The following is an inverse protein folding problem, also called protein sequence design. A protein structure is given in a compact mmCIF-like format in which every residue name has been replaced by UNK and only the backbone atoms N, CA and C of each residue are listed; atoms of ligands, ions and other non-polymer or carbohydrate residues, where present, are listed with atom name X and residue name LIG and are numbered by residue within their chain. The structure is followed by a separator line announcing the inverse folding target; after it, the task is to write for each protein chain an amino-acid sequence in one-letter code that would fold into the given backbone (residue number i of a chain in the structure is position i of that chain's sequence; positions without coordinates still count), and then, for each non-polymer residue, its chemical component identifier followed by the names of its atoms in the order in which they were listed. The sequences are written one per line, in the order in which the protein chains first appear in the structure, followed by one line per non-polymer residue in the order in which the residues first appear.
data_IF_529938872305
#
_entry.id   IF_529938872305
#
_cell.length_a   1.000
_cell.length_b   1.000
_cell.length_c   1.000
_cell.angle_alpha   90.00
_cell.angle_beta   90.00
_cell.angle_gamma   90.00
#
_symmetry.space_group_name_H-M   'P 1'
#
loop_
_entity.id
_entity.type
_entity.pdbx_description
1 polymer ?
#
# COMPACT_ATOMS: atom_id res chain seq x y z
N UNK A 1 5.08 -45.20 13.12
CA UNK A 1 5.25 -43.68 13.32
C UNK A 1 5.34 -43.60 11.91
N UNK A 2 5.79 -44.14 10.74
CA UNK A 2 5.64 -43.87 9.19
C UNK A 2 4.74 -43.63 8.79
N UNK A 3 3.02 -44.56 9.80
CA UNK A 3 1.86 -44.93 8.51
C UNK A 3 1.29 -43.66 9.25
N UNK A 4 1.63 -43.13 10.34
CA UNK A 4 0.50 -41.97 11.11
C UNK A 4 1.04 -40.86 10.01
N UNK A 5 2.19 -40.62 9.91
CA UNK A 5 3.08 -39.45 9.08
C UNK A 5 2.76 -39.20 7.43
N UNK A 6 2.40 -41.14 6.75
CA UNK A 6 1.61 -40.54 5.60
C UNK A 6 0.41 -40.65 5.43
N UNK A 7 -0.59 -40.23 6.12
CA UNK A 7 -1.79 -40.39 6.56
C UNK A 7 -2.37 -38.84 6.72
N UNK A 8 -1.62 -37.97 7.76
CA UNK A 8 -1.24 -36.97 7.93
C UNK A 8 -0.95 -35.81 6.42
N UNK A 9 0.09 -36.23 5.65
CA UNK A 9 0.27 -36.02 4.59
C UNK A 9 -0.64 -36.27 2.98
N UNK A 10 -1.29 -37.26 3.58
CA UNK A 10 -2.42 -37.76 2.52
C UNK A 10 -4.00 -36.70 2.73
N UNK A 11 -4.02 -36.79 3.67
CA UNK A 11 -5.13 -35.87 4.32
C UNK A 11 -4.86 -34.26 4.05
N UNK A 12 -3.75 -33.99 3.88
CA UNK A 12 -3.28 -32.30 4.07
C UNK A 12 -3.47 -31.58 2.60
N UNK A 13 -3.61 -33.03 1.75
CA UNK A 13 -3.10 -32.90 0.35
C UNK A 13 -4.75 -33.16 -0.88
N UNK A 14 -5.45 -33.01 0.07
CA UNK A 14 -7.20 -33.77 -0.51
C UNK A 14 -8.06 -31.87 -0.33
N UNK A 15 -8.56 -31.73 -1.45
CA UNK A 15 -9.06 -30.10 -1.22
C UNK A 15 -10.20 -30.02 -0.92
N UNK A 16 -10.96 -31.29 -0.70
CA UNK A 16 -12.50 -30.83 -0.11
C UNK A 16 -12.21 -30.81 1.43
N UNK A 17 -10.96 -31.38 2.57
CA UNK A 17 -11.36 -31.92 3.89
C UNK A 17 -10.21 -30.66 4.40
N UNK A 18 -9.07 -29.85 3.47
CA UNK A 18 -8.25 -28.72 3.35
C UNK A 18 -9.09 -27.30 3.53
N UNK A 19 -10.64 -27.25 3.26
CA UNK A 19 -11.20 -26.11 3.42
C UNK A 19 -11.81 -26.42 4.81
N UNK A 20 -12.63 -27.17 5.10
CA UNK A 20 -13.34 -27.37 6.79
C UNK A 20 -12.62 -27.57 7.88
N UNK A 21 -11.13 -28.09 7.51
CA UNK A 21 -10.11 -28.23 8.92
C UNK A 21 -9.48 -26.79 9.10
N UNK A 22 -8.62 -26.16 8.12
CA UNK A 22 -8.11 -25.35 7.80
C UNK A 22 -8.88 -24.16 8.11
N UNK A 23 -9.87 -23.37 7.80
CA UNK A 23 -11.17 -22.66 8.19
C UNK A 23 -10.91 -22.68 9.70
N UNK A 24 -11.96 -22.91 10.61
CA UNK A 24 -11.37 -22.86 12.02
C UNK A 24 -9.99 -22.99 12.82
N UNK A 25 -9.16 -23.78 12.15
CA UNK A 25 -8.01 -23.32 12.50
C UNK A 25 -7.57 -22.55 12.51
N UNK A 26 -7.33 -21.81 10.63
CA UNK A 26 -6.84 -20.47 11.20
C UNK A 26 -7.85 -19.19 11.51
N UNK A 27 -9.28 -19.67 12.07
CA UNK A 27 -9.73 -18.70 12.37
C UNK A 27 -9.29 -18.72 14.42
N UNK A 28 -9.21 -19.60 14.86
CA UNK A 28 -8.59 -19.73 16.08
C UNK A 28 -6.83 -19.18 16.19
N UNK A 29 -6.17 -19.63 15.21
CA UNK A 29 -4.84 -18.47 15.15
C UNK A 29 -5.10 -17.72 14.72
N UNK A 30 -5.91 -16.63 14.43
CA UNK A 30 -6.24 -15.28 14.31
C UNK A 30 -6.90 -14.68 15.71
N UNK A 31 -7.66 -15.42 15.95
CA UNK A 31 -8.31 -14.70 17.56
C UNK A 31 -7.16 -14.72 18.83
N UNK A 32 -6.51 -15.93 18.71
CA UNK A 32 -5.52 -15.79 19.87
C UNK A 32 -4.51 -14.17 19.70
N UNK A 33 -3.75 -14.09 18.33
CA UNK A 33 -3.16 -12.67 18.66
C UNK A 33 -4.05 -11.68 18.56
N UNK A 34 -5.16 -11.71 18.44
CA UNK A 34 -5.93 -10.36 18.07
C UNK A 34 -6.39 -10.50 19.84
N UNK A 35 -6.64 -11.06 20.48
CA UNK A 35 -7.12 -10.87 21.72
C UNK A 35 -5.63 -10.41 22.32
N UNK A 36 -4.08 -10.54 22.11
CA UNK A 36 -3.13 -9.85 22.57
C UNK A 36 -2.62 -8.18 21.90
N UNK A 37 -3.16 -8.18 20.64
CA UNK A 37 -3.54 -7.06 20.55
C UNK A 37 -4.31 -5.97 20.85
N UNK A 38 -5.81 -6.77 21.12
CA UNK A 38 -6.68 -5.99 22.38
C UNK A 38 -6.44 -5.16 23.21
N UNK A 39 -5.50 -6.07 24.02
CA UNK A 39 -5.40 -6.10 25.09
C UNK A 39 -4.20 -5.09 25.66
N UNK A 40 -3.21 -4.73 24.46
CA UNK A 40 -1.60 -4.04 24.84
C UNK A 40 -1.57 -3.04 23.61
N UNK A 41 -2.49 -2.71 22.92
CA UNK A 41 -1.98 -1.40 21.83
C UNK A 41 -2.17 0.23 22.30
N UNK A 42 -1.46 -0.30 23.84
CA UNK A 42 -0.60 0.66 23.77
C UNK A 42 0.60 0.48 24.09
N UNK A 43 1.60 0.16 23.64
CA UNK A 43 3.03 -0.58 24.15
C UNK A 43 4.07 -1.09 23.11
N UNK A 44 4.54 -0.90 22.57
CA UNK A 44 5.87 -1.26 22.14
C UNK A 44 5.96 -2.57 21.83
N UNK A 45 6.95 -2.97 20.71
CA UNK A 45 7.33 -4.78 20.08
C UNK A 45 6.36 -4.97 18.86
N UNK A 46 5.79 -4.57 18.11
CA UNK A 46 4.91 -4.84 16.86
C UNK A 46 5.86 -6.07 15.89
N UNK A 47 6.92 -6.96 16.07
CA UNK A 47 7.40 -7.92 15.05
C UNK A 47 6.48 -8.80 15.10
N UNK A 48 5.85 -9.19 16.30
CA UNK A 48 5.20 -10.82 16.28
C UNK A 48 3.74 -10.20 15.70
N UNK A 49 3.30 -9.09 15.82
CA UNK A 49 1.90 -8.58 15.08
C UNK A 49 1.88 -8.91 13.42
N UNK A 50 3.20 -8.93 12.95
CA UNK A 50 3.47 -8.43 11.76
C UNK A 50 3.67 -9.81 11.03
N UNK A 51 4.04 -10.65 11.72
CA UNK A 51 4.55 -12.17 11.63
C UNK A 51 3.16 -12.85 11.35
N UNK A 52 2.15 -12.35 12.25
CA UNK A 52 0.67 -13.40 12.70
C UNK A 52 0.03 -12.93 11.09
N UNK A 53 -0.26 -11.47 10.89
CA UNK A 53 -1.09 -10.83 10.30
C UNK A 53 -0.43 -11.24 8.52
N UNK A 54 0.80 -11.79 8.39
CA UNK A 54 1.36 -12.45 7.31
C UNK A 54 0.95 -14.06 7.10
N UNK A 55 1.04 -14.68 8.42
CA UNK A 55 0.31 -15.83 8.31
C UNK A 55 -1.65 -15.61 8.35
N UNK A 56 -2.33 -15.13 8.79
CA UNK A 56 -3.41 -14.56 8.55
C UNK A 56 -3.99 -13.97 6.98
N UNK A 57 -2.90 -13.61 6.47
CA UNK A 57 -3.07 -12.92 4.83
C UNK A 57 -2.89 -14.27 3.94
N UNK A 58 -1.93 -15.05 4.52
CA UNK A 58 -1.83 -16.86 3.40
C UNK A 58 -2.49 -17.66 3.93
N UNK A 59 -3.27 -17.28 4.86
CA UNK A 59 -4.79 -18.66 4.99
C UNK A 59 -5.55 -18.21 4.43
N UNK A 60 -5.89 -16.89 4.50
CA UNK A 60 -7.07 -15.91 3.86
C UNK A 60 -7.07 -16.26 2.17
N UNK A 61 -5.72 -16.46 1.98
CA UNK A 61 -5.45 -15.81 0.39
C UNK A 61 -5.72 -17.45 -0.41
N UNK A 62 -5.30 -18.80 0.97
CA UNK A 62 -5.42 -20.02 0.29
C UNK A 62 -7.01 -20.79 0.53
N UNK A 63 -7.58 -20.05 1.41
CA UNK A 63 -9.16 -20.47 1.78
C UNK A 63 -10.11 -19.81 0.77
N UNK A 64 -10.24 -18.85 0.32
CA UNK A 64 -11.34 -18.27 -0.95
C UNK A 64 -11.39 -18.67 -2.01
N UNK A 65 -10.47 -19.73 -2.59
CA UNK A 65 -10.98 -20.52 -3.39
C UNK A 65 -9.91 -19.20 -4.60
N UNK A 66 -9.27 -18.25 -4.64
CA UNK A 66 -8.59 -17.41 -5.54
C UNK A 66 -7.72 -17.78 -6.62
N UNK A 67 -7.57 -19.61 -6.68
CA UNK A 67 -6.62 -19.96 -6.98
C UNK A 67 -7.22 -19.09 -8.56
N UNK A 68 -8.10 -19.46 -9.48
CA UNK A 68 -8.41 -19.14 -10.83
C UNK A 68 -8.12 -17.89 -11.28
N UNK A 69 -8.38 -16.39 -10.51
CA UNK A 69 -7.99 -15.37 -10.78
C UNK A 69 -6.35 -14.76 -10.30
N UNK A 70 -6.08 -15.20 -9.41
CA UNK A 70 -4.76 -15.12 -8.86
C UNK A 70 -3.80 -16.05 -10.19
N UNK A 71 -4.14 -17.22 -10.49
CA UNK A 71 -3.57 -18.26 -11.66
C UNK A 71 -3.55 -17.63 -13.09
N UNK A 72 -4.52 -16.50 -13.26
CA UNK A 72 -4.20 -15.82 -14.57
C UNK A 72 -3.42 -14.60 -14.38
N UNK A 73 -3.41 -13.98 -12.91
CA UNK A 73 -2.26 -13.02 -12.69
C UNK A 73 -1.25 -13.54 -12.82
N UNK A 74 -0.50 -14.54 -12.03
CA UNK A 74 0.42 -15.55 -11.90
C UNK A 74 0.93 -15.96 -13.31
N UNK A 75 -0.38 -16.36 -14.58
CA UNK A 75 0.37 -17.31 -15.96
C UNK A 75 0.51 -16.07 -16.50
N UNK A 76 -0.03 -14.41 -16.61
CA UNK A 76 0.50 -13.43 -16.78
C UNK A 76 1.79 -12.95 -16.87
N UNK A 77 1.97 -13.23 -15.02
CA UNK A 77 3.17 -12.71 -14.15
C UNK A 77 4.07 -13.68 -14.40
N UNK A 78 4.40 -15.08 -14.98
CA UNK A 78 5.30 -15.62 -14.99
C UNK A 78 6.06 -15.74 -16.24
N UNK A 79 5.64 -15.11 -17.64
CA UNK A 79 5.86 -14.51 -18.54
C UNK A 79 7.12 -13.52 -18.14
N UNK A 80 6.74 -12.86 -17.05
CA UNK A 80 7.87 -11.49 -16.75
C UNK A 80 8.30 -11.33 -15.84
N UNK A 81 8.23 -12.47 -14.83
CA UNK A 81 9.02 -12.84 -13.87
C UNK A 81 10.30 -13.52 -14.51
N UNK A 82 10.61 -14.48 -15.11
CA UNK A 82 11.05 -15.01 -16.03
C UNK A 82 12.50 -14.13 -16.27
N UNK A 83 12.26 -12.37 -16.49
CA UNK A 83 12.99 -11.32 -17.09
C UNK A 83 13.66 -10.45 -15.99
N UNK A 84 13.22 -10.72 -14.47
CA UNK A 84 13.90 -10.66 -13.55
C UNK A 84 13.01 -8.84 -12.82
N UNK A 85 11.82 -8.45 -12.42
CA UNK A 85 11.30 -7.63 -12.36
C UNK A 85 10.97 -7.10 -10.47
N UNK A 86 12.04 -6.61 -9.95
CA UNK A 86 12.16 -6.04 -8.55
C UNK A 86 10.83 -5.05 -8.22
N UNK A 87 10.11 -4.79 -9.13
CA UNK A 87 9.25 -3.93 -8.87
C UNK A 87 7.51 -4.68 -8.84
N UNK A 88 7.53 -6.00 -8.93
CA UNK A 88 6.56 -6.83 -8.31
C UNK A 88 6.25 -6.79 -6.93
N UNK A 89 7.40 -6.33 -6.14
CA UNK A 89 7.33 -6.73 -4.68
C UNK A 89 6.62 -5.41 -4.64
N UNK A 90 6.87 -4.29 -4.74
CA UNK A 90 6.73 -2.91 -4.51
C UNK A 90 5.17 -2.95 -4.98
N UNK A 91 4.95 -3.52 -5.87
CA UNK A 91 3.09 -3.70 -6.69
C UNK A 91 2.17 -4.40 -5.39
N UNK A 92 3.24 -5.56 -4.77
CA UNK A 92 2.30 -6.26 -3.42
C UNK A 92 2.37 -5.25 -2.04
N UNK A 93 3.59 -5.51 -1.83
CA UNK A 93 3.77 -4.35 -0.75
C UNK A 93 2.83 -2.96 -0.53
N UNK A 94 2.73 -1.99 -2.00
CA UNK A 94 1.69 -0.83 -1.46
C UNK A 94 0.33 -1.29 -1.71
N UNK A 95 0.31 -2.58 -2.59
CA UNK A 95 -1.60 -3.16 -2.56
C UNK A 95 -1.75 -3.52 -0.57
N UNK A 96 -1.38 -4.47 -0.18
CA UNK A 96 -1.17 -4.50 1.54
C UNK A 96 -1.56 -3.37 1.97
N UNK A 97 -0.59 -2.26 2.13
CA UNK A 97 -0.01 -0.89 2.77
C UNK A 97 -1.85 -0.31 2.55
N UNK A 98 -2.13 -0.18 1.02
CA UNK A 98 -3.60 0.52 0.82
C UNK A 98 -4.83 -0.05 1.20
N UNK A 99 -4.98 -1.66 1.89
CA UNK A 99 -5.82 -2.64 2.20
C UNK A 99 -5.49 -1.66 4.16
N UNK A 100 -4.49 -1.59 4.47
CA UNK A 100 -3.78 -1.21 5.58
C UNK A 100 -5.16 0.44 5.79
N UNK A 101 -4.29 1.02 5.03
CA UNK A 101 -4.79 2.41 5.06
C UNK A 101 -6.73 2.03 4.87
N UNK A 102 -7.39 1.45 4.16
CA UNK A 102 -8.74 1.45 4.09
C UNK A 102 -8.78 0.83 5.41
N UNK A 103 -8.73 0.15 6.38
CA UNK A 103 -8.97 -0.45 7.54
C UNK A 103 -8.72 0.76 8.61
N UNK A 104 -8.01 1.68 8.98
CA UNK A 104 -7.61 2.81 9.80
C UNK A 104 -8.43 3.64 9.45
N UNK A 105 -8.71 3.67 7.85
CA UNK A 105 -9.89 5.03 7.87
C UNK A 105 -11.11 4.63 7.93
N UNK A 106 -11.85 3.31 8.13
CA UNK A 106 -12.69 2.72 8.61
C UNK A 106 -12.81 2.51 10.17
N UNK A 107 -12.14 2.43 10.83
CA UNK A 107 -11.42 2.67 12.66
C UNK A 107 -11.70 3.95 12.61
N UNK A 108 -11.33 5.00 12.01
CA UNK A 108 -11.39 6.01 12.46
C UNK A 108 -12.64 6.64 12.05
N UNK A 109 -13.56 6.19 11.28
CA UNK A 109 -15.27 6.80 11.02
C UNK A 109 -15.84 5.86 12.23
N UNK A 110 -15.63 4.85 12.72
CA UNK A 110 -16.33 3.89 13.72
C UNK A 110 -15.95 5.07 15.21
N UNK A 111 -14.69 5.16 15.32
CA UNK A 111 -13.99 5.90 16.65
C UNK A 111 -14.69 7.80 16.45
N UNK A 112 -14.86 8.28 15.54
CA UNK A 112 -15.20 9.62 15.17
C UNK A 112 -16.71 9.72 15.64
N UNK A 113 -17.69 8.41 15.05
CA UNK A 113 -19.36 8.07 14.95
C UNK A 113 -19.73 7.77 16.63
N UNK A 114 -19.13 7.18 17.27
CA UNK A 114 -19.07 6.92 19.04
C UNK A 114 -18.57 8.21 20.14
N UNK A 115 -18.06 9.12 19.15
CA UNK A 115 -17.49 10.33 20.52
C UNK A 115 -17.77 10.90 20.10
N UNK A 116 -17.90 11.73 18.65
CA UNK A 116 -17.72 13.17 18.27
C UNK A 116 -19.10 14.01 17.93
N UNK A 117 -20.15 13.63 18.07
CA UNK A 117 -21.56 14.33 17.60
C UNK A 117 -21.38 15.33 16.05
N UNK A 118 -20.45 14.44 15.60
CA UNK A 118 -20.29 15.04 14.58
C UNK A 118 -21.34 14.52 13.40
N UNK A 119 -21.88 15.71 12.34
CA UNK A 119 -23.17 15.33 11.71
C UNK A 119 -23.20 14.04 10.45
N UNK A 120 -23.66 13.28 10.29
CA UNK A 120 -24.04 11.85 9.21
C UNK A 120 -23.81 12.36 8.19
N UNK A 121 -23.43 13.29 7.77
CA UNK A 121 -22.97 14.29 5.95
C UNK A 121 -22.04 12.85 5.62
N UNK A 122 -22.40 12.74 4.61
CA UNK A 122 -21.27 11.72 3.40
C UNK A 122 -20.08 12.43 3.32
N UNK A 123 -20.03 13.74 3.08
CA UNK A 123 -18.77 14.78 3.28
C UNK A 123 -18.23 14.29 4.55
N UNK A 124 -18.97 14.42 5.53
CA UNK A 124 -17.55 14.34 6.94
C UNK A 124 -17.19 12.74 7.05
N UNK A 125 -18.17 11.41 6.41
CA UNK A 125 -17.92 10.24 6.52
C UNK A 125 -16.58 10.05 5.23
N UNK A 126 -16.53 10.39 4.31
CA UNK A 126 -15.11 10.57 3.48
C UNK A 126 -13.83 11.15 4.05
N UNK A 127 -14.14 12.43 4.50
CA UNK A 127 -13.13 13.28 5.10
C UNK A 127 -12.73 12.52 5.94
N UNK A 128 -13.43 11.68 6.98
CA UNK A 128 -12.78 10.84 8.27
C UNK A 128 -11.95 9.83 7.57
N UNK A 129 -12.47 9.36 6.61
CA UNK A 129 -11.92 7.98 5.87
C UNK A 129 -10.68 8.11 5.28
N UNK A 130 -10.44 9.76 4.87
CA UNK A 130 -9.46 10.28 3.53
C UNK A 130 -8.35 10.14 4.76
N UNK A 131 -8.80 10.98 6.00
CA UNK A 131 -7.72 11.61 6.81
C UNK A 131 -7.41 10.29 7.96
N UNK A 132 -7.93 9.36 8.02
CA UNK A 132 -7.15 8.13 8.30
C UNK A 132 -6.72 7.22 7.89
N UNK A 133 -6.86 7.18 6.66
CA UNK A 133 -6.12 6.12 5.65
C UNK A 133 -4.75 6.96 4.78
N UNK A 134 -4.96 8.08 4.50
CA UNK A 134 -4.07 9.28 3.79
C UNK A 134 -2.74 8.70 4.14
N UNK A 135 -1.84 8.79 4.78
CA UNK A 135 -0.55 8.63 5.46
C UNK A 135 -0.10 7.09 4.55
N UNK A 136 -1.18 6.18 4.69
CA UNK A 136 -1.29 4.77 4.41
C UNK A 136 -0.79 4.66 3.11
N UNK A 137 -2.06 5.42 2.17
CA UNK A 137 -1.98 5.64 0.74
C UNK A 137 -1.13 6.08 0.21
N UNK A 138 -0.18 7.40 1.14
CA UNK A 138 1.18 8.20 0.39
C UNK A 138 1.98 7.01 0.57
N UNK A 139 2.66 6.38 1.50
CA UNK A 139 3.21 5.46 1.43
C UNK A 139 3.49 4.17 0.63
N UNK A 140 1.90 3.69 0.26
CA UNK A 140 2.00 2.95 -1.16
C UNK A 140 1.68 3.55 -1.89
N UNK A 141 1.70 4.99 -2.80
CA UNK A 141 1.78 5.58 -3.71
C UNK A 141 3.38 6.17 -3.54
N UNK A 142 4.32 6.06 -2.84
CA UNK A 142 5.45 6.26 -2.69
C UNK A 142 6.49 5.34 -2.89
N UNK A 143 6.06 3.89 -2.97
CA UNK A 143 6.70 2.72 -2.78
C UNK A 143 6.41 2.44 -4.40
N UNK A 144 5.42 1.95 -4.37
CA UNK A 144 5.13 1.82 -5.96
C UNK A 144 5.75 3.20 -7.19
N UNK A 145 6.21 4.10 -6.70
CA UNK A 145 6.36 5.17 -7.49
C UNK A 145 8.15 5.27 -7.86
N UNK A 146 9.05 4.53 -6.53
CA UNK A 146 10.11 3.92 -6.45
C UNK A 146 10.21 2.84 -7.40
N UNK A 147 9.13 2.05 -7.20
CA UNK A 147 9.03 0.67 -7.68
C UNK A 147 9.78 0.52 -9.19
N UNK A 148 8.65 1.82 -9.84
CA UNK A 148 8.63 1.76 -11.13
C UNK A 148 9.91 2.88 -11.62
N UNK A 149 10.60 3.67 -10.59
CA UNK A 149 11.75 4.27 -11.42
C UNK A 149 13.06 3.33 -11.13
N UNK A 150 12.76 2.23 -10.21
CA UNK A 150 13.58 0.97 -10.49
C UNK A 150 13.98 0.35 -11.84
N UNK A 151 12.47 -0.43 -11.99
CA UNK A 151 12.63 -0.85 -12.99
C UNK A 151 12.92 0.06 -14.43
N UNK A 152 12.84 1.06 -14.97
CA UNK A 152 13.43 2.09 -15.87
C UNK A 152 14.57 2.48 -15.59
N UNK A 153 14.92 2.27 -14.47
CA UNK A 153 16.37 2.28 -14.62
C UNK A 153 17.20 0.98 -14.92
N UNK A 154 16.74 -0.05 -14.00
CA UNK A 154 17.71 -1.57 -14.54
C UNK A 154 16.99 -1.80 -15.92
N UNK A 155 16.42 -1.33 -17.07
CA UNK A 155 16.11 -1.64 -18.31
C UNK A 155 16.56 -0.29 -19.20
N UNK A 156 17.56 0.55 -18.54
CA UNK A 156 18.15 1.70 -19.62
C UNK A 156 17.20 2.41 -20.19
N UNK A 157 15.98 2.53 -19.84
CA UNK A 157 14.65 3.48 -20.42
C UNK A 157 14.41 4.60 -19.77
N UNK A 158 15.60 5.10 -18.59
CA UNK A 158 15.14 6.04 -17.65
C UNK A 158 14.75 7.49 -17.59
N UNK A 159 13.96 7.76 -18.27
CA UNK A 159 13.73 9.29 -18.45
C UNK A 159 13.75 9.57 -17.15
N UNK A 160 14.70 11.28 -16.70
CA UNK A 160 14.31 11.99 -15.51
C UNK A 160 13.18 12.42 -14.82
N UNK A 161 12.58 12.98 -15.62
CA UNK A 161 10.89 13.21 -15.84
C UNK A 161 9.81 12.01 -15.31
N UNK A 162 10.87 10.93 -14.75
CA UNK A 162 9.99 9.65 -14.11
C UNK A 162 9.97 9.61 -12.48
N UNK A 163 11.43 11.06 -11.97
CA UNK A 163 11.71 10.98 -10.67
C UNK A 163 10.74 11.99 -10.28
N UNK A 164 9.91 12.60 -10.67
CA UNK A 164 8.83 13.73 -10.18
C UNK A 164 7.51 13.13 -9.75
N UNK A 165 7.34 12.01 -9.49
CA UNK A 165 6.30 10.74 -9.47
C UNK A 165 6.20 10.76 -7.88
N UNK A 166 7.33 10.41 -7.45
CA UNK A 166 7.31 10.30 -5.28
C UNK A 166 7.11 11.93 -5.29
N UNK A 167 7.62 12.76 -5.55
CA UNK A 167 6.74 14.35 -5.35
C UNK A 167 5.78 14.77 -5.50
N UNK A 168 5.45 14.36 -6.51
CA UNK A 168 3.68 14.42 -6.89
C UNK A 168 2.73 13.67 -6.07
N UNK A 169 3.36 12.47 -5.06
CA UNK A 169 2.78 11.85 -4.31
C UNK A 169 2.90 12.39 -3.29
N UNK A 170 3.75 13.22 -2.51
CA UNK A 170 3.84 13.48 -1.26
C UNK A 170 3.44 14.66 -1.38
N UNK A 171 2.91 15.81 -2.54
CA UNK A 171 2.13 16.79 -2.40
C UNK A 171 0.66 16.75 -2.61
N UNK A 172 0.62 15.56 -2.92
CA UNK A 172 -0.99 15.17 -3.14
C UNK A 172 -1.56 14.70 -1.61
N UNK A 173 -0.76 13.62 -0.97
CA UNK A 173 -0.93 13.30 0.49
C UNK A 173 -0.79 14.51 1.34
N UNK A 174 -0.38 15.58 0.92
CA UNK A 174 -0.16 16.53 2.37
C UNK A 174 -1.88 17.54 1.77
N UNK A 175 -1.79 17.71 0.61
CA UNK A 175 -3.16 18.07 0.41
C UNK A 175 -4.19 17.41 0.74
N UNK A 176 -4.13 16.28 0.22
CA UNK A 176 -5.54 15.18 0.89
C UNK A 176 -5.68 15.32 2.66
N UNK A 177 -4.45 15.31 3.19
CA UNK A 177 -4.11 15.53 4.65
C UNK A 177 -4.89 16.49 4.84
N UNK A 178 -4.51 17.85 4.61
CA UNK A 178 -4.88 18.77 4.58
C UNK A 178 -6.38 18.98 4.81
N UNK A 179 -6.75 18.72 3.49
CA UNK A 179 -8.29 18.97 2.89
C UNK A 179 -9.11 18.36 3.81
N UNK A 180 -8.74 17.00 4.28
CA UNK A 180 -9.77 15.94 4.72
C UNK A 180 -9.54 16.55 6.35
N UNK A 181 -8.61 16.79 6.82
CA UNK A 181 -8.70 16.78 8.12
C UNK A 181 -8.95 18.27 8.47
N UNK A 182 -9.41 19.23 7.84
CA UNK A 182 -10.07 20.69 7.56
C UNK A 182 -11.62 20.48 7.67
N UNK A 183 -12.17 19.48 7.00
CA UNK A 183 -13.27 19.34 7.06
C UNK A 183 -14.13 18.92 7.98
N UNK A 184 -12.92 17.67 8.88
CA UNK A 184 -13.06 17.35 10.50
C UNK A 184 -12.95 17.90 11.37
N UNK A 185 -12.21 18.98 11.08
CA UNK A 185 -11.99 20.28 12.22
C UNK A 185 -10.57 19.97 12.96
N UNK A 186 -10.08 18.95 12.12
CA UNK A 186 -8.56 18.36 12.70
C UNK A 186 -7.34 19.19 12.22
N UNK A 187 -7.78 19.86 11.49
CA UNK A 187 -6.58 21.24 10.81
C UNK A 187 -7.38 22.27 10.82
N UNK A 188 -6.18 23.28 10.97
CA UNK A 188 -6.52 24.76 10.36
C UNK A 188 -7.07 25.27 9.23
N UNK A 189 -7.96 26.30 8.46
CA UNK A 189 -7.38 27.07 7.35
C UNK A 189 -6.38 27.28 7.15
N UNK A 190 -5.22 27.88 8.00
CA UNK A 190 -4.39 28.78 7.38
C UNK A 190 -3.05 27.50 7.31
N UNK A 191 -3.30 26.34 8.11
CA UNK A 191 -2.57 24.83 7.81
C UNK A 191 -2.74 24.60 6.36
N UNK A 192 -4.17 24.31 6.02
CA UNK A 192 -4.83 24.11 4.19
C UNK A 192 -4.10 25.00 3.50
N UNK A 193 -4.45 26.13 3.47
CA UNK A 193 -4.13 27.28 2.80
C UNK A 193 -2.03 26.96 2.58
N UNK A 194 -1.49 26.61 3.72
CA UNK A 194 -0.43 26.91 3.63
C UNK A 194 0.27 25.29 2.47
N UNK A 195 -0.64 24.37 3.18
CA UNK A 195 0.03 22.97 2.48
C UNK A 195 -0.81 23.35 0.85
N UNK A 196 -1.35 23.99 0.53
CA UNK A 196 -2.21 23.86 -0.76
C UNK A 196 -1.10 24.68 -1.57
N UNK A 197 -0.82 25.63 -1.02
CA UNK A 197 0.39 26.70 -1.77
C UNK A 197 1.68 25.95 -1.87
N UNK A 198 1.79 25.22 -0.54
CA UNK A 198 3.48 24.61 -0.67
C UNK A 198 3.62 23.70 -2.00
N UNK A 199 2.49 22.17 -1.34
CA UNK A 199 2.26 21.53 -2.75
C UNK A 199 2.29 21.94 -4.23
N UNK A 200 1.59 22.97 -4.56
CA UNK A 200 1.44 23.68 -5.73
C UNK A 200 2.78 23.57 -6.09
N UNK A 201 3.59 25.26 -5.57
CA UNK A 201 4.63 24.81 -5.69
C UNK A 201 5.67 24.11 -5.38
N UNK A 202 5.80 22.98 -4.98
CA UNK A 202 6.80 21.77 -4.85
C UNK A 202 6.23 20.91 -6.10
N UNK A 203 5.37 20.65 -6.61
CA UNK A 203 5.05 19.95 -7.32
C UNK A 203 5.51 20.59 -9.16
N UNK A 204 5.28 22.00 -9.26
CA UNK A 204 5.55 22.74 -10.34
C UNK A 204 7.02 23.11 -10.38
N UNK A 205 7.65 23.24 -9.26
CA UNK A 205 9.40 23.46 -9.45
C UNK A 205 9.82 21.96 -9.62
N UNK A 206 9.47 20.89 -9.10
CA UNK A 206 10.03 19.68 -9.52
C UNK A 206 9.83 19.76 -11.03
N UNK A 207 8.84 19.72 -11.62
CA UNK A 207 8.45 19.34 -12.89
C UNK A 207 9.13 20.70 -14.16
N UNK A 208 9.58 21.79 -13.43
CA UNK A 208 10.97 22.44 -14.08
C UNK A 208 11.74 22.11 -13.88
N UNK A 209 12.79 21.97 -12.69
CA UNK A 209 13.52 21.18 -12.55
C UNK A 209 13.89 20.25 -13.29
N UNK A 210 13.35 18.67 -13.33
CA UNK A 210 13.42 17.68 -14.16
C UNK A 210 13.46 18.02 -15.69
N UNK A 211 12.55 18.86 -16.42
CA UNK A 211 12.73 19.27 -17.38
C UNK A 211 13.76 19.65 -17.95
N UNK A 212 14.31 20.70 -17.27
CA UNK A 212 15.53 21.86 -17.32
C UNK A 212 16.86 20.83 -17.65
N UNK A 213 16.65 19.98 -17.06
CA UNK A 213 17.97 19.08 -16.62
C UNK A 213 17.65 17.98 -17.91
N UNK A 214 16.73 17.87 -18.69
CA UNK A 214 16.45 16.57 -19.46
C UNK A 214 16.51 17.97 -20.64
N UNK A 215 16.30 18.59 -20.68
CA UNK A 215 16.81 19.75 -22.43
C UNK A 215 18.32 19.89 -22.16
N UNK A 216 18.97 20.41 -20.98
CA UNK A 216 20.36 20.20 -20.91
C UNK A 216 21.13 18.76 -21.50
N UNK A 217 20.73 18.12 -21.14
CA UNK A 217 21.35 16.77 -21.18
C UNK A 217 21.13 16.19 -22.85
N UNK A 218 19.88 16.69 -23.24
CA UNK A 218 19.91 16.20 -24.73
C UNK A 218 20.61 17.14 -25.89
N UNK A 219 21.15 18.55 -25.21
CA UNK A 219 21.51 19.38 -26.54
C UNK A 219 23.07 18.74 -26.24
N UNK A 220 23.66 18.27 -25.33
CA UNK A 220 24.95 18.20 -24.78
C UNK A 220 25.45 16.59 -25.74
N UNK A 221 24.92 15.76 -26.02
CA UNK A 221 24.47 14.53 -26.39
C UNK A 221 24.90 14.48 -27.83
N UNK A 222 23.88 15.82 -28.51
CA UNK A 222 23.49 15.94 -30.04
C UNK A 222 25.01 16.89 -30.45
N UNK A 223 25.67 17.22 -29.40
CA UNK A 223 26.71 18.13 -30.16
C UNK A 223 28.30 17.10 -30.29
N UNK A 224 28.02 15.90 -29.42
CA UNK A 224 29.50 14.80 -29.12
C UNK A 224 29.15 13.94 -30.48
N UNK A 225 27.81 14.42 -30.67
CA UNK A 225 27.46 12.83 -32.23
C UNK A 225 28.09 14.27 -33.39
N UNK A 226 28.07 15.24 -33.55
CA UNK A 226 28.51 16.12 -34.60
C UNK A 226 29.69 16.67 -34.90
N UNK A 227 30.40 16.47 -33.62
CA UNK A 227 32.03 16.23 -33.48
C UNK A 227 32.43 14.56 -33.94
#
# INVERSE_FOLDING_TARGET
LESAYYTIKQFVRDPETRGTLLLPLGILFLIYPMTIIFENAIGSNSIWGMGVAMVGIYVLYRGLGLKDSIRQAIENTKRDLYTGRVVLVAYVVSAIIIVIGGIEGVYLIEEMRNGSGLDRNVINTIAIFIFGGVQWFGSAGIILSLGHITDEYLNGRMKLRYLNAPIYVISIIGVLYAASGYIIEAVTLEFLAMVLVMGTIIGFSSTLMFSIIETKRGINTNELRRS
#
